data_IF_593792770061
#
_entry.id   IF_593792770061
#
_cell.length_a   1.000
_cell.length_b   1.000
_cell.length_c   1.000
_cell.angle_alpha   90.00
_cell.angle_beta   90.00
_cell.angle_gamma   90.00
#
_symmetry.space_group_name_H-M   'P 1'
#
loop_
_entity.id
_entity.type
_entity.pdbx_description
1 polymer ?
#
# COMPACT_ATOMS: atom_id res chain seq x y z
N UNK A 1 -10.13 -14.35 42.90
CA UNK A 1 -9.99 -12.84 43.87
C UNK A 1 -8.58 -11.91 42.84
N UNK A 2 -8.82 -12.07 41.72
CA UNK A 2 -9.77 -10.76 41.11
C UNK A 2 -8.62 -9.55 41.12
N UNK A 3 -8.25 -8.65 39.66
CA UNK A 3 -9.37 -8.30 38.90
C UNK A 3 -8.06 -7.56 37.89
N UNK A 4 -7.49 -8.31 36.44
CA UNK A 4 -8.48 -7.56 35.41
C UNK A 4 -8.65 -5.91 35.37
N UNK A 5 -8.43 -4.84 34.29
CA UNK A 5 -8.79 -3.96 33.73
C UNK A 5 -7.75 -2.72 33.80
N UNK A 6 -7.20 -2.09 32.83
CA UNK A 6 -7.99 -1.73 31.20
C UNK A 6 -6.82 -1.43 30.46
N UNK A 7 -7.35 -2.10 29.28
CA UNK A 7 -7.16 -1.59 27.89
C UNK A 7 -6.42 -0.59 27.65
N UNK A 8 -5.50 0.05 26.70
CA UNK A 8 -5.39 1.23 26.28
C UNK A 8 -5.23 0.60 24.77
N UNK A 9 -6.50 0.33 24.02
CA UNK A 9 -6.72 0.27 22.68
C UNK A 9 -5.25 1.47 22.05
N UNK A 10 -4.35 0.80 21.10
CA UNK A 10 -4.17 1.38 20.28
C UNK A 10 -4.49 0.60 19.05
N UNK A 11 -5.15 1.68 18.24
CA UNK A 11 -5.92 1.29 16.81
C UNK A 11 -4.56 0.32 16.04
N UNK A 12 -4.47 -1.19 16.36
CA UNK A 12 -3.84 -1.78 15.38
C UNK A 12 -4.74 -1.83 14.27
N UNK A 13 -4.52 -1.65 13.11
CA UNK A 13 -4.85 -2.43 11.47
C UNK A 13 -4.30 -1.26 10.80
N UNK A 14 -3.09 -1.24 10.20
CA UNK A 14 -2.88 -0.79 8.51
C UNK A 14 -1.55 -1.32 8.42
N UNK A 15 -0.94 -2.76 8.17
CA UNK A 15 -0.37 -3.33 6.91
C UNK A 15 1.14 -3.29 7.34
N UNK A 16 1.47 -4.51 8.16
CA UNK A 16 2.85 -4.78 8.61
C UNK A 16 3.24 -5.50 6.70
N UNK A 17 3.58 -4.94 5.82
CA UNK A 17 4.21 -5.61 4.94
C UNK A 17 5.44 -6.32 5.29
N UNK A 18 5.32 -7.69 5.12
CA UNK A 18 6.26 -8.56 5.70
C UNK A 18 7.50 -7.90 4.74
N UNK A 19 8.65 -7.44 5.47
CA UNK A 19 10.41 -7.17 5.43
C UNK A 19 10.88 -8.44 5.84
N UNK A 20 10.75 -9.36 3.91
CA UNK A 20 11.88 -10.25 4.19
C UNK A 20 12.50 -10.46 3.05
N UNK A 21 13.42 -9.58 2.71
CA UNK A 21 15.00 -10.37 1.87
C UNK A 21 14.75 -11.42 0.27
N UNK A 22 13.39 -10.92 -0.14
CA UNK A 22 13.82 -10.85 -1.55
C UNK A 22 13.74 -8.81 -2.06
N UNK A 23 14.50 -8.55 -3.21
CA UNK A 23 14.77 -7.71 -3.53
C UNK A 23 13.33 -7.28 -4.38
N UNK A 24 12.45 -7.17 -3.53
CA UNK A 24 11.07 -6.75 -3.65
C UNK A 24 11.39 -5.26 -4.10
N UNK A 25 11.48 -5.06 -5.31
CA UNK A 25 11.07 -3.62 -6.21
C UNK A 25 9.33 -2.98 -5.79
N UNK A 26 9.14 -2.50 -4.76
CA UNK A 26 7.98 -1.56 -4.46
C UNK A 26 7.92 -0.13 -4.27
N UNK A 27 6.62 0.46 -4.86
CA UNK A 27 6.79 1.80 -4.63
C UNK A 27 5.09 2.05 -4.11
N UNK A 28 5.41 3.43 -3.16
CA UNK A 28 4.36 3.91 -2.80
C UNK A 28 3.71 5.49 -2.80
N UNK A 29 2.53 5.10 -3.56
CA UNK A 29 2.13 6.12 -4.10
C UNK A 29 0.66 6.85 -3.36
N UNK A 30 0.88 8.06 -2.86
CA UNK A 30 0.17 9.02 -2.20
C UNK A 30 -1.20 9.02 -3.06
N UNK A 31 -2.24 8.66 -2.35
CA UNK A 31 -3.75 8.88 -2.89
C UNK A 31 -4.89 9.51 -1.01
N UNK A 32 -6.01 9.85 -1.95
CA UNK A 32 -7.00 10.01 -0.83
C UNK A 32 -7.85 8.63 -0.55
N UNK A 33 -9.38 8.86 -0.26
CA UNK A 33 -10.24 8.05 -0.07
C UNK A 33 -11.29 9.41 -0.30
N UNK A 34 -12.64 8.39 -0.27
CA UNK A 34 -13.91 9.33 -0.65
C UNK A 34 -13.97 10.08 0.52
N UNK A 35 -13.77 9.89 1.86
CA UNK A 35 -13.68 10.78 2.89
C UNK A 35 -12.57 11.49 2.97
N UNK A 36 -11.87 11.79 1.84
CA UNK A 36 -10.56 12.79 1.62
C UNK A 36 -9.58 12.44 2.74
N UNK A 37 -9.51 11.17 3.11
CA UNK A 37 -8.66 11.13 4.37
C UNK A 37 -7.11 10.69 3.88
N UNK A 38 -5.61 11.01 4.04
CA UNK A 38 -4.74 10.67 2.87
C UNK A 38 -4.64 8.85 3.38
N UNK A 39 -4.41 8.86 2.51
CA UNK A 39 -4.40 7.25 2.47
C UNK A 39 -3.08 6.70 1.23
N UNK A 40 -2.60 5.65 1.21
CA UNK A 40 -1.65 5.36 -0.11
C UNK A 40 -2.21 4.02 -0.78
N UNK A 41 -1.14 3.92 -1.93
CA UNK A 41 -1.52 2.59 -2.58
C UNK A 41 -0.04 2.02 -2.85
N UNK A 42 0.81 0.76 -2.83
CA UNK A 42 1.29 -0.21 -3.29
C UNK A 42 0.97 -0.59 -4.44
N UNK A 43 2.29 -0.82 -5.43
CA UNK A 43 2.64 -1.10 -6.56
C UNK A 43 3.72 -2.10 -6.08
N UNK A 44 3.53 -3.82 -6.16
CA UNK A 44 4.87 -4.75 -5.99
C UNK A 44 5.05 -5.41 -7.28
N UNK A 45 6.31 -5.65 -7.35
CA UNK A 45 6.34 -7.06 -8.23
C UNK A 45 6.98 -8.39 -7.66
N UNK A 46 6.23 -9.00 -8.15
CA UNK A 46 6.36 -10.17 -7.74
C UNK A 46 6.60 -11.76 -9.26
N UNK A 47 7.52 -11.88 -9.53
CA UNK A 47 8.60 -12.36 -10.25
C UNK A 47 7.99 -11.50 -11.59
N UNK A 48 7.46 -12.32 -12.49
CA UNK A 48 6.37 -11.57 -13.49
C UNK A 48 5.26 -10.59 -13.78
N UNK A 49 4.79 -10.61 -12.45
CA UNK A 49 3.57 -10.06 -11.87
C UNK A 49 3.61 -8.96 -11.18
N UNK A 50 2.61 -7.97 -12.00
CA UNK A 50 2.83 -6.34 -10.89
C UNK A 50 1.64 -6.51 -10.05
N UNK A 51 1.57 -6.79 -8.59
CA UNK A 51 0.52 -6.33 -7.82
C UNK A 51 -0.17 -4.85 -7.69
N UNK A 52 -0.82 -4.64 -7.54
CA UNK A 52 -1.00 -3.14 -6.91
C UNK A 52 -2.32 -3.54 -5.91
N UNK A 53 -1.79 -2.79 -4.87
CA UNK A 53 -2.37 -2.89 -3.40
C UNK A 53 -3.17 -1.80 -3.19
N UNK A 54 -4.28 -1.52 -3.03
CA UNK A 54 -5.51 -0.64 -2.79
C UNK A 54 -5.25 -0.24 -1.19
N UNK A 55 -5.71 0.96 -0.91
CA UNK A 55 -6.32 1.15 0.82
C UNK A 55 -7.22 0.33 1.16
N UNK A 56 -7.10 -0.52 2.58
CA UNK A 56 -7.77 -1.62 2.56
C UNK A 56 -9.51 -0.89 3.17
N UNK A 57 -10.12 -1.29 2.42
CA UNK A 57 -11.51 -1.20 2.49
C UNK A 57 -12.19 0.19 1.70
N UNK A 58 -11.45 1.08 1.40
CA UNK A 58 -11.64 2.36 0.78
C UNK A 58 -11.44 2.13 -0.57
N UNK A 59 -12.15 2.65 -1.52
CA UNK A 59 -11.68 3.33 -2.90
C UNK A 59 -11.05 4.51 -2.92
N UNK A 60 -9.27 4.19 -3.42
CA UNK A 60 -8.58 5.12 -3.67
C UNK A 60 -8.65 6.22 -4.78
N UNK A 61 -8.85 7.22 -4.07
CA UNK A 61 -8.90 8.54 -5.34
C UNK A 61 -7.37 9.11 -5.78
N UNK A 62 -7.09 9.32 -7.06
CA UNK A 62 -6.02 9.73 -7.39
C UNK A 62 -6.37 11.49 -7.76
N UNK A 63 -5.59 12.04 -7.60
CA UNK A 63 -4.84 13.57 -8.35
C UNK A 63 -4.19 13.31 -9.79
N UNK A 64 -4.38 14.38 -10.64
CA UNK A 64 -3.88 13.77 -11.61
C UNK A 64 -2.39 13.76 -11.83
N UNK A 65 -1.97 14.47 -10.32
CA UNK A 65 -0.14 14.35 -10.36
C UNK A 65 -0.56 13.05 -9.38
N UNK A 66 -1.11 12.46 -8.89
CA UNK A 66 -0.95 11.06 -8.48
C UNK A 66 -0.73 9.97 -9.27
N UNK A 67 -2.57 9.98 -10.54
CA UNK A 67 -2.27 9.34 -11.80
C UNK A 67 -1.11 8.95 -12.27
N UNK A 68 0.15 10.35 -12.56
CA UNK A 68 1.09 10.69 -13.34
C UNK A 68 2.27 9.48 -12.13
N UNK A 69 2.00 9.46 -11.26
CA UNK A 69 2.72 8.74 -10.08
C UNK A 69 2.87 7.68 -10.07
N UNK A 70 1.97 7.11 -9.94
CA UNK A 70 0.94 5.47 -10.37
C UNK A 70 1.27 5.03 -11.60
N UNK A 71 1.03 6.18 -12.83
CA UNK A 71 1.37 5.25 -13.93
C UNK A 71 3.12 5.37 -13.91
N UNK A 72 4.07 5.82 -13.78
CA UNK A 72 5.31 6.37 -13.68
C UNK A 72 5.94 4.75 -12.71
N UNK A 73 5.70 4.72 -11.78
CA UNK A 73 5.53 3.44 -10.65
C UNK A 73 5.40 1.98 -11.99
N UNK A 74 3.77 2.17 -12.01
CA UNK A 74 3.61 0.73 -12.81
C UNK A 74 4.52 0.37 -13.97
N UNK A 75 4.86 0.97 -14.82
CA UNK A 75 6.11 0.93 -15.70
C UNK A 75 7.28 0.79 -15.40
N UNK A 76 7.78 1.32 -14.58
CA UNK A 76 9.16 0.91 -13.63
C UNK A 76 9.23 -0.44 -13.25
N UNK A 77 7.78 -1.15 -12.27
CA UNK A 77 6.93 -2.05 -12.01
C UNK A 77 7.26 -3.13 -13.39
N UNK A 78 6.65 -2.41 -14.72
CA UNK A 78 6.57 -4.02 -15.87
C UNK A 78 8.21 -4.23 -16.06
N UNK A 79 8.97 -2.74 -16.05
CA UNK A 79 10.29 -3.19 -16.91
C UNK A 79 11.12 -3.97 -16.18
N UNK A 80 10.91 -4.33 -14.81
CA UNK A 80 10.98 -5.21 -13.54
C UNK A 80 10.82 -6.01 -13.63
N UNK A 81 10.03 -6.21 -13.99
CA UNK A 81 8.75 -7.73 -13.89
C UNK A 81 9.47 -8.98 -15.23
N UNK A 82 9.97 -7.88 -15.91
CA UNK A 82 10.43 -8.68 -17.68
C UNK A 82 11.39 -9.63 -16.83
N UNK A 83 11.56 -10.87 -17.23
CA UNK A 83 12.05 -11.96 -16.66
C UNK A 83 13.24 -12.39 -17.78
#
# INVERSE_FOLDING_TARGET
MDEQVRERGIGRTAESFPASAARRRWWQVDCRDLANSRRTLAVLVNRDEVELVGPPGHAAVLSTVGVRQLSTALRDAAMQARK
#
